data_IF_256789016052
#
_entry.id   IF_256789016052
#
_cell.length_a   1.000
_cell.length_b   1.000
_cell.length_c   1.000
_cell.angle_alpha   90.00
_cell.angle_beta   90.00
_cell.angle_gamma   90.00
#
_symmetry.space_group_name_H-M   'P 1'
#
loop_
_entity.id
_entity.type
_entity.pdbx_description
1 polymer ?
#
# COMPACT_ATOMS: atom_id res chain seq x y z
N UNK A 1 -22.35 8.89 -57.34
CA UNK A 1 -22.08 7.32 -56.97
C UNK A 1 -22.87 6.75 -58.29
N UNK A 2 -22.16 5.84 -59.41
CA UNK A 2 -22.46 5.09 -60.27
C UNK A 2 -24.22 4.09 -60.11
N UNK A 3 -25.21 3.63 -60.70
CA UNK A 3 -26.03 3.30 -60.21
C UNK A 3 -26.28 2.14 -59.58
N UNK A 4 -26.80 2.14 -58.09
CA UNK A 4 -26.30 0.84 -57.51
C UNK A 4 -26.73 -0.63 -57.49
N UNK A 5 -27.40 -0.83 -58.38
CA UNK A 5 -28.14 -2.17 -59.09
C UNK A 5 -27.11 -2.23 -60.18
N UNK A 6 -26.23 -1.25 -61.49
CA UNK A 6 -25.31 -1.29 -61.86
C UNK A 6 -24.09 -1.57 -61.55
N UNK A 7 -23.44 -1.36 -60.78
CA UNK A 7 -22.49 -1.46 -59.91
C UNK A 7 -22.49 -2.95 -58.78
N UNK A 8 -23.34 -3.44 -58.55
CA UNK A 8 -23.51 -4.82 -58.24
C UNK A 8 -23.48 -5.97 -59.32
N UNK A 9 -24.60 -5.23 -60.23
CA UNK A 9 -23.92 -6.28 -61.62
C UNK A 9 -22.62 -6.28 -61.90
N UNK A 10 -22.09 -5.09 -62.29
CA UNK A 10 -20.41 -5.13 -62.74
C UNK A 10 -19.56 -5.87 -61.71
N UNK A 11 -19.54 -6.12 -60.42
CA UNK A 11 -19.03 -6.25 -59.61
C UNK A 11 -19.04 -8.40 -59.76
N UNK A 12 -20.39 -8.60 -59.70
CA UNK A 12 -20.50 -10.21 -60.20
C UNK A 12 -20.29 -10.71 -61.40
N UNK A 13 -20.08 -9.90 -62.20
CA UNK A 13 -19.84 -9.45 -63.59
C UNK A 13 -18.19 -9.90 -64.03
N UNK A 14 -17.61 -9.58 -62.87
CA UNK A 14 -16.16 -9.64 -63.20
C UNK A 14 -15.61 -10.60 -61.90
N UNK A 15 -16.14 -10.61 -60.90
CA UNK A 15 -16.02 -11.82 -60.01
C UNK A 15 -17.34 -13.24 -59.61
N UNK A 16 -16.86 -13.81 -60.50
CA UNK A 16 -18.05 -14.75 -60.68
C UNK A 16 -18.23 -15.72 -58.87
N UNK A 17 -17.00 -15.87 -58.41
CA UNK A 17 -16.55 -16.71 -57.50
C UNK A 17 -16.68 -15.21 -55.83
N UNK A 18 -17.35 -14.60 -55.81
CA UNK A 18 -17.64 -13.69 -54.87
C UNK A 18 -18.72 -13.98 -54.22
N UNK A 19 -18.26 -14.39 -52.65
CA UNK A 19 -19.23 -15.32 -51.77
C UNK A 19 -19.95 -14.79 -51.15
N UNK A 20 -19.69 -13.06 -50.91
CA UNK A 20 -20.53 -12.23 -50.25
C UNK A 20 -21.71 -11.58 -50.70
N UNK A 21 -22.67 -11.51 -50.55
CA UNK A 21 -24.39 -10.97 -50.61
C UNK A 21 -24.11 -9.58 -50.69
N UNK A 22 -24.38 -8.44 -51.74
CA UNK A 22 -24.44 -6.97 -51.89
C UNK A 22 -25.30 -6.51 -51.38
N UNK A 23 -26.50 -7.34 -50.87
CA UNK A 23 -27.59 -6.57 -50.68
C UNK A 23 -27.94 -6.29 -49.56
N UNK A 24 -28.33 -5.16 -49.46
CA UNK A 24 -28.85 -3.76 -48.42
C UNK A 24 -26.90 -3.17 -47.60
N UNK A 25 -25.92 -3.98 -48.60
CA UNK A 25 -24.88 -3.30 -48.32
C UNK A 25 -24.74 -1.35 -48.04
N UNK A 26 -24.19 -0.92 -46.77
CA UNK A 26 -23.35 0.46 -46.73
C UNK A 26 -21.99 0.52 -47.81
N UNK A 27 -22.00 1.23 -48.68
CA UNK A 27 -20.92 2.03 -49.14
C UNK A 27 -20.20 3.25 -49.17
N UNK A 28 -19.08 3.15 -48.87
CA UNK A 28 -18.14 4.24 -48.48
C UNK A 28 -17.15 4.42 -49.72
N UNK A 29 -17.44 6.22 -50.10
CA UNK A 29 -16.58 6.35 -51.08
C UNK A 29 -15.70 7.33 -50.89
N UNK A 30 -14.28 6.56 -51.12
CA UNK A 30 -12.50 7.29 -50.74
C UNK A 30 -12.09 8.09 -52.27
N UNK A 31 -12.10 8.89 -52.81
CA UNK A 31 -11.13 9.36 -53.61
C UNK A 31 -9.81 9.45 -53.21
N UNK A 32 -9.48 8.59 -54.50
CA UNK A 32 -7.53 8.36 -54.97
C UNK A 32 -7.47 10.05 -55.12
N UNK A 33 -6.28 10.52 -54.19
CA UNK A 33 -5.81 11.95 -54.43
C UNK A 33 -5.08 11.66 -56.20
N UNK A 34 -4.97 12.42 -56.59
CA UNK A 34 -4.23 13.31 -58.31
C UNK A 34 -3.03 12.84 -58.45
N UNK A 35 -2.64 12.29 -59.50
CA UNK A 35 -1.30 11.56 -59.91
C UNK A 35 -0.53 12.52 -59.37
N UNK A 36 0.84 12.46 -59.08
CA UNK A 36 1.56 10.77 -59.04
C UNK A 36 1.09 10.20 -57.91
N UNK A 37 0.22 8.79 -57.73
CA UNK A 37 -0.05 8.18 -56.63
C UNK A 37 1.00 7.85 -56.40
N UNK A 38 1.68 7.85 -54.65
CA UNK A 38 2.88 7.36 -54.22
C UNK A 38 2.61 6.32 -53.73
N UNK A 39 4.33 5.64 -54.47
CA UNK A 39 4.48 4.13 -53.87
C UNK A 39 4.24 3.51 -52.63
N UNK A 40 3.45 2.16 -52.98
CA UNK A 40 2.96 1.92 -51.00
C UNK A 40 2.12 2.54 -50.97
N UNK A 41 0.99 2.81 -51.22
CA UNK A 41 0.04 3.54 -50.87
C UNK A 41 -0.95 2.16 -49.87
N UNK A 42 -1.40 2.71 -48.71
CA UNK A 42 -1.96 2.10 -47.49
C UNK A 42 -3.47 2.63 -47.36
N UNK A 43 -4.19 2.13 -47.50
CA UNK A 43 -5.84 2.33 -46.68
C UNK A 43 -5.89 1.43 -45.38
N UNK A 44 -6.53 2.47 -44.21
CA UNK A 44 -6.74 2.31 -42.62
C UNK A 44 -7.90 2.15 -43.18
N UNK A 45 -8.84 1.23 -43.01
CA UNK A 45 -10.11 1.31 -42.12
C UNK A 45 -10.31 0.96 -40.82
N UNK A 46 -10.83 2.03 -40.04
CA UNK A 46 -11.69 1.79 -38.96
C UNK A 46 -12.93 1.52 -38.74
N UNK A 47 -12.65 0.45 -37.57
CA UNK A 47 -14.23 -0.29 -37.18
C UNK A 47 -14.20 -0.18 -36.09
N UNK A 48 -15.63 -0.30 -35.38
CA UNK A 48 -15.99 -0.43 -33.95
C UNK A 48 -16.29 -2.14 -33.74
N UNK A 49 -16.47 -2.88 -34.37
CA UNK A 49 -16.23 -4.24 -34.32
C UNK A 49 -15.86 -4.98 -35.39
N UNK A 50 -15.53 -6.61 -35.56
CA UNK A 50 -14.83 -7.56 -36.52
C UNK A 50 -15.16 -7.41 -37.74
N UNK A 51 -15.01 -6.88 -39.18
CA UNK A 51 -15.79 -7.27 -40.09
C UNK A 51 -15.89 -8.57 -40.22
N UNK A 52 -16.95 -9.29 -40.34
CA UNK A 52 -17.36 -10.02 -41.45
C UNK A 52 -17.94 -9.12 -42.86
N UNK A 53 -17.68 -9.68 -43.71
CA UNK A 53 -18.29 -9.45 -45.16
C UNK A 53 -17.70 -7.61 -45.69
N UNK A 54 -16.59 -7.60 -45.44
CA UNK A 54 -15.52 -5.85 -46.09
C UNK A 54 -15.86 -6.87 -46.94
N UNK A 55 -15.84 -5.72 -48.23
CA UNK A 55 -15.49 -5.87 -49.87
C UNK A 55 -14.86 -4.28 -49.73
N UNK A 56 -13.60 -4.02 -50.40
CA UNK A 56 -12.98 -2.74 -51.17
C UNK A 56 -12.98 -3.68 -52.67
N UNK A 57 -14.03 -2.16 -53.16
CA UNK A 57 -14.10 -2.18 -54.68
C UNK A 57 -13.32 -1.06 -55.34
N UNK A 58 -12.40 -1.46 -56.46
CA UNK A 58 -12.01 -0.21 -57.36
C UNK A 58 -12.97 -0.27 -58.52
N UNK A 59 -13.57 1.04 -58.51
CA UNK A 59 -14.14 1.57 -59.47
C UNK A 59 -13.50 2.94 -60.47
N UNK A 60 -13.47 2.47 -61.84
CA UNK A 60 -12.81 3.22 -62.81
C UNK A 60 -13.95 4.34 -63.04
N UNK A 61 -14.03 5.78 -62.74
CA UNK A 61 -15.09 6.66 -63.14
C UNK A 61 -15.24 6.81 -64.78
N UNK A 62 -14.13 6.22 -65.31
CA UNK A 62 -14.54 6.76 -66.97
C UNK A 62 -15.76 5.56 -68.01
N UNK A 63 -15.54 4.49 -67.13
CA UNK A 63 -16.07 3.52 -67.51
C UNK A 63 -16.93 2.84 -66.82
N UNK A 64 -17.23 3.15 -65.60
CA UNK A 64 -17.78 2.50 -64.97
C UNK A 64 -17.71 0.90 -64.23
N UNK A 65 -16.69 0.25 -64.64
CA UNK A 65 -15.78 -1.33 -64.15
C UNK A 65 -15.35 -0.63 -62.69
N UNK A 66 -16.19 -2.11 -62.74
CA UNK A 66 -16.02 -2.52 -61.11
C UNK A 66 -14.76 -3.94 -60.47
N UNK A 67 -13.33 -3.42 -59.91
CA UNK A 67 -12.59 -4.89 -59.61
C UNK A 67 -12.65 -4.94 -57.84
N UNK A 68 -13.13 -6.38 -57.76
CA UNK A 68 -12.86 -6.68 -56.42
C UNK A 68 -11.24 -6.63 -55.84
N UNK A 69 -10.58 -5.63 -54.97
CA UNK A 69 -9.63 -5.32 -54.46
C UNK A 69 -9.19 -6.63 -53.20
N UNK A 70 -10.59 -6.42 -52.36
CA UNK A 70 -10.02 -7.22 -51.01
C UNK A 70 -12.09 -7.42 -50.73
N UNK A 71 -11.60 -9.37 -50.41
CA UNK A 71 -12.84 -9.34 -49.07
C UNK A 71 -12.73 -10.11 -48.53
N UNK A 72 -12.97 -9.93 -46.93
CA UNK A 72 -12.55 -10.09 -45.39
C UNK A 72 -12.79 -11.93 -45.34
N UNK A 73 -13.52 -12.40 -46.06
CA UNK A 73 -13.81 -14.13 -45.34
C UNK A 73 -12.21 -14.79 -46.14
N UNK A 74 -11.24 -14.33 -47.09
CA UNK A 74 -10.04 -14.66 -47.67
C UNK A 74 -9.20 -14.95 -46.96
N UNK A 75 -8.65 -13.66 -46.06
CA UNK A 75 -7.05 -13.70 -45.00
C UNK A 75 -7.81 -13.40 -43.82
N UNK A 76 -7.02 -14.45 -42.41
CA UNK A 76 -7.16 -14.16 -41.33
C UNK A 76 -6.04 -13.44 -41.14
N UNK A 77 -5.47 -12.43 -41.76
CA UNK A 77 -3.79 -11.97 -41.61
C UNK A 77 -3.89 -10.67 -41.28
N UNK A 78 -4.63 -9.91 -41.88
CA UNK A 78 -4.51 -8.53 -41.87
C UNK A 78 -4.24 -7.88 -40.33
N UNK A 79 -3.04 -7.29 -40.53
CA UNK A 79 -2.66 -7.01 -38.92
C UNK A 79 -3.61 -5.45 -38.54
N UNK A 80 -4.57 -6.15 -37.79
CA UNK A 80 -5.64 -5.09 -36.44
C UNK A 80 -4.40 -4.77 -35.90
N UNK A 81 -4.54 -3.13 -36.09
CA UNK A 81 -4.00 -2.23 -35.02
C UNK A 81 -4.81 -0.84 -34.65
N UNK A 82 -5.10 -0.29 -33.28
CA UNK A 82 -6.37 0.72 -33.12
C UNK A 82 -7.56 0.28 -33.86
N UNK A 83 -7.88 -0.62 -33.88
CA UNK A 83 -9.25 -1.21 -34.34
C UNK A 83 -9.47 -0.70 -36.47
N UNK A 84 -8.33 -0.61 -36.47
CA UNK A 84 -8.49 -0.49 -38.23
C UNK A 84 -7.85 -1.41 -38.65
N UNK A 85 -8.07 -1.99 -40.10
CA UNK A 85 -7.61 -2.66 -41.08
C UNK A 85 -6.72 -1.86 -41.81
N UNK A 86 -5.92 -2.67 -42.14
CA UNK A 86 -4.46 -2.05 -42.69
C UNK A 86 -4.27 -2.54 -44.17
N UNK A 87 -5.08 -2.11 -45.56
CA UNK A 87 -4.64 -2.88 -46.28
C UNK A 87 -3.51 -2.29 -47.49
N UNK A 88 -2.60 -2.51 -47.91
CA UNK A 88 -1.66 -2.00 -49.10
C UNK A 88 -2.39 -2.03 -50.17
N UNK A 89 -2.36 -0.99 -50.91
CA UNK A 89 -3.07 -1.05 -52.63
C UNK A 89 -1.90 -1.53 -53.25
N UNK A 90 -2.69 -2.06 -54.00
CA UNK A 90 -1.26 -2.19 -55.40
C UNK A 90 -1.83 -1.56 -56.45
N UNK A 91 -0.29 -0.93 -56.83
CA UNK A 91 -0.47 0.38 -58.21
C UNK A 91 -1.16 -0.62 -59.11
N UNK A 92 -0.96 -1.61 -59.35
CA UNK A 92 -0.81 -2.32 -61.14
C UNK A 92 -2.63 -2.03 -61.17
N UNK A 93 -3.36 -1.70 -59.99
CA UNK A 93 -5.08 -2.34 -60.02
C UNK A 93 -5.60 -0.50 -59.94
N UNK A 94 -4.64 0.18 -60.06
CA UNK A 94 -5.13 1.79 -59.83
C UNK A 94 -4.77 2.67 -60.98
N UNK A 95 -6.02 2.93 -61.74
CA UNK A 95 -5.83 4.25 -62.74
C UNK A 95 -6.08 5.20 -62.50
N UNK A 96 -5.30 6.46 -63.15
CA UNK A 96 -6.25 7.99 -62.94
C UNK A 96 -7.80 7.93 -62.44
N UNK A 97 -7.88 8.64 -61.35
CA UNK A 97 -9.12 8.61 -60.79
C UNK A 97 -9.92 7.80 -60.79
N UNK A 98 -9.32 6.83 -60.22
CA UNK A 98 -9.87 5.73 -59.49
C UNK A 98 -10.60 5.68 -58.44
N UNK A 99 -12.16 5.57 -57.95
CA UNK A 99 -12.48 5.88 -56.54
C UNK A 99 -12.53 4.74 -55.96
N UNK A 100 -12.41 4.31 -54.73
CA UNK A 100 -11.89 3.36 -54.52
C UNK A 100 -13.42 3.62 -53.42
N UNK A 101 -14.24 2.01 -53.18
CA UNK A 101 -15.45 1.99 -52.83
C UNK A 101 -15.21 1.05 -51.90
N UNK A 102 -15.52 1.34 -50.56
CA UNK A 102 -15.65 0.57 -49.20
C UNK A 102 -17.26 0.11 -48.92
N UNK A 103 -17.79 -1.19 -49.41
CA UNK A 103 -18.57 -1.94 -49.13
C UNK A 103 -18.49 -3.02 -48.40
N UNK A 104 -19.64 -3.03 -47.29
CA UNK A 104 -19.88 -3.94 -46.14
C UNK A 104 -21.47 -4.91 -46.20
N UNK A 105 -21.35 -5.74 -46.34
CA UNK A 105 -22.64 -6.60 -45.91
C UNK A 105 -23.35 -6.49 -44.83
N UNK A 106 -24.37 -6.44 -44.73
CA UNK A 106 -25.59 -6.32 -43.35
C UNK A 106 -25.89 -7.50 -43.25
N UNK A 107 -25.49 -8.27 -41.94
CA UNK A 107 -25.70 -9.35 -41.05
C UNK A 107 -26.45 -8.79 -39.90
N UNK A 108 -26.89 -7.35 -39.77
CA UNK A 108 -27.10 -6.75 -38.53
C UNK A 108 -27.53 -5.24 -38.78
N UNK A 109 -28.39 -4.50 -37.82
CA UNK A 109 -28.77 -3.25 -38.25
C UNK A 109 -27.75 -2.11 -38.15
N UNK A 110 -26.29 -2.02 -37.47
CA UNK A 110 -26.10 -0.89 -36.66
C UNK A 110 -24.40 -0.89 -37.04
N UNK A 111 -23.77 -0.89 -38.50
CA UNK A 111 -22.35 -0.51 -38.39
C UNK A 111 -22.45 0.38 -39.13
N UNK A 112 -20.99 1.30 -38.54
CA UNK A 112 -20.77 2.93 -39.03
C UNK A 112 -19.12 2.62 -39.22
N UNK A 113 -18.82 2.36 -40.33
CA UNK A 113 -16.88 2.61 -40.40
C UNK A 113 -17.30 4.22 -39.92
N UNK A 114 -15.97 4.36 -39.08
CA UNK A 114 -15.67 5.26 -38.34
C UNK A 114 -14.99 5.92 -39.08
N UNK A 115 -13.98 5.61 -39.66
CA UNK A 115 -13.16 6.71 -40.73
C UNK A 115 -12.59 5.84 -41.61
N UNK A 116 -11.98 6.55 -43.04
CA UNK A 116 -11.30 5.95 -43.89
C UNK A 116 -10.49 6.56 -44.19
N UNK A 117 -8.32 6.51 -43.89
CA UNK A 117 -7.87 7.20 -44.06
C UNK A 117 -6.56 6.45 -45.08
N UNK A 118 -6.27 7.41 -45.97
CA UNK A 118 -5.30 7.30 -47.51
C UNK A 118 -3.81 7.46 -46.68
N UNK A 119 -2.87 6.56 -46.87
CA UNK A 119 -1.87 6.80 -46.10
C UNK A 119 -0.90 6.49 -46.98
N UNK A 120 0.65 6.81 -46.71
CA UNK A 120 1.75 6.54 -47.75
C UNK A 120 2.51 5.33 -46.42
N UNK A 121 3.18 4.45 -46.81
CA UNK A 121 3.92 3.33 -46.41
C UNK A 121 5.16 4.10 -44.84
N UNK A 122 5.44 5.41 -45.61
CA UNK A 122 6.50 6.01 -44.60
C UNK A 122 5.54 6.82 -43.52
N UNK A 123 4.08 7.53 -43.87
CA UNK A 123 3.76 8.22 -42.36
C UNK A 123 2.92 7.23 -42.16
N UNK A 124 2.28 5.91 -42.27
CA UNK A 124 2.19 4.37 -41.60
C UNK A 124 3.01 4.24 -40.35
N UNK A 125 4.42 3.97 -41.45
CA UNK A 125 5.49 3.46 -40.53
C UNK A 125 5.92 4.48 -39.26
N UNK A 126 5.76 5.75 -39.59
CA UNK A 126 5.75 6.92 -38.31
C UNK A 126 4.93 6.72 -37.49
N UNK A 127 3.66 6.42 -37.48
CA UNK A 127 2.30 6.97 -37.25
C UNK A 127 2.33 5.48 -36.26
N UNK A 128 2.44 4.05 -36.49
CA UNK A 128 3.05 2.72 -36.21
C UNK A 128 4.28 3.12 -34.92
N UNK A 129 5.74 3.33 -35.42
CA UNK A 129 6.63 3.71 -34.32
C UNK A 129 6.21 4.91 -33.21
N UNK A 130 5.40 5.57 -33.68
CA UNK A 130 5.09 6.69 -32.20
C UNK A 130 4.04 5.89 -31.74
N UNK A 131 3.28 5.34 -32.07
CA UNK A 131 2.52 4.78 -30.91
C UNK A 131 3.31 3.35 -30.10
N UNK A 132 3.78 2.91 -30.85
CA UNK A 132 4.69 1.74 -30.19
C UNK A 132 5.73 2.14 -29.07
N UNK A 133 6.50 3.53 -29.10
CA UNK A 133 7.08 4.14 -28.32
C UNK A 133 6.64 4.73 -27.54
N UNK A 134 5.34 5.40 -27.72
CA UNK A 134 4.02 5.87 -26.34
C UNK A 134 3.77 4.50 -25.52
N UNK A 135 3.25 3.98 -25.96
CA UNK A 135 2.77 2.35 -25.71
C UNK A 135 4.14 1.78 -24.65
N UNK A 136 5.11 1.66 -25.28
CA UNK A 136 5.96 1.42 -24.52
C UNK A 136 7.20 2.15 -23.24
N UNK A 137 6.61 3.24 -23.30
CA UNK A 137 6.73 4.07 -22.19
C UNK A 137 6.19 4.46 -21.27
N UNK A 138 4.41 4.25 -21.64
CA UNK A 138 3.69 3.95 -20.43
C UNK A 138 3.98 2.68 -20.41
N UNK A 139 3.81 1.25 -20.94
CA UNK A 139 4.47 0.30 -20.13
C UNK A 139 5.49 0.36 -18.90
N UNK A 140 6.53 1.34 -19.36
CA UNK A 140 7.55 0.83 -18.45
C UNK A 140 7.37 1.77 -17.51
N UNK A 141 6.99 2.93 -17.55
CA UNK A 141 6.24 3.68 -15.98
C UNK A 141 5.40 2.96 -15.31
N UNK A 142 4.07 2.10 -15.70
CA UNK A 142 3.80 1.14 -14.97
C UNK A 142 4.67 0.10 -14.37
N UNK A 143 5.74 -0.09 -15.30
CA UNK A 143 6.14 -1.14 -14.57
C UNK A 143 7.14 -0.72 -13.53
N UNK A 144 7.72 0.53 -13.40
CA UNK A 144 8.48 1.21 -12.30
C UNK A 144 7.71 1.48 -11.37
N UNK A 145 6.52 1.78 -11.34
CA UNK A 145 5.44 2.00 -10.79
C UNK A 145 4.95 0.92 -9.75
N UNK A 146 5.07 -0.72 -10.77
CA UNK A 146 4.66 -1.79 -10.38
C UNK A 146 6.03 -2.42 -8.87
N UNK A 147 6.72 -2.06 -9.82
CA UNK A 147 8.28 -2.60 -9.08
C UNK A 147 8.66 -1.94 -7.58
N UNK A 148 8.25 -0.34 -8.34
CA UNK A 148 8.02 0.24 -6.35
C UNK A 148 7.35 0.09 -5.62
N UNK A 149 5.86 -0.63 -5.79
CA UNK A 149 4.70 -1.26 -5.08
C UNK A 149 4.80 -2.27 -4.18
N UNK A 150 5.44 -2.94 -5.18
CA UNK A 150 5.71 -4.35 -4.63
C UNK A 150 6.69 -4.29 -3.82
N UNK A 151 8.25 -3.36 -3.95
CA UNK A 151 8.75 -3.57 -3.00
C UNK A 151 8.62 -2.72 -1.64
N UNK A 152 7.58 -1.51 -1.74
CA UNK A 152 7.05 -1.32 -0.54
C UNK A 152 5.51 -2.15 0.19
N UNK A 153 5.30 -2.53 -0.65
CA UNK A 153 4.57 -3.54 0.08
C UNK A 153 5.02 -4.50 0.81
N UNK A 154 5.82 -5.01 0.07
CA UNK A 154 6.62 -6.15 1.09
C UNK A 154 7.24 -5.26 2.36
N UNK A 155 8.15 -4.52 2.15
CA UNK A 155 8.02 -3.81 3.13
C UNK A 155 7.61 -3.42 4.70
N UNK A 156 6.37 -2.88 3.90
CA UNK A 156 5.40 -2.63 4.72
C UNK A 156 3.95 -3.79 5.37
N UNK A 157 4.28 -5.12 4.67
CA UNK A 157 3.59 -6.34 5.27
C UNK A 157 1.76 -5.71 5.11
N UNK A 158 1.79 -4.82 3.73
CA UNK A 158 0.31 -4.76 3.82
C UNK A 158 -0.55 -5.29 2.84
N UNK A 159 -1.58 -6.02 2.79
CA UNK A 159 -1.85 -6.37 1.61
C UNK A 159 -2.30 -5.72 0.33
N UNK A 160 -3.06 -4.46 0.74
CA UNK A 160 -3.57 -3.47 -0.08
C UNK A 160 -2.69 -3.41 -0.90
N UNK A 161 -1.46 -3.84 -0.67
CA UNK A 161 -0.43 -3.12 -1.74
C UNK A 161 -0.18 -4.05 -3.08
N UNK A 162 -0.11 -5.02 -2.74
CA UNK A 162 -0.41 -6.78 -3.40
C UNK A 162 -1.60 -6.50 -4.14
N UNK A 163 -2.89 -6.49 -3.95
CA UNK A 163 -4.23 -6.00 -4.39
C UNK A 163 -3.93 -4.72 -5.42
N UNK A 164 -3.05 -3.98 -5.34
CA UNK A 164 -2.82 -2.72 -6.02
C UNK A 164 -1.89 -3.13 -7.21
N UNK A 165 -0.64 -4.01 -6.90
CA UNK A 165 0.21 -4.86 -7.90
C UNK A 165 -0.33 -5.68 -8.87
N UNK A 166 -1.34 -6.47 -8.36
CA UNK A 166 -2.65 -6.93 -8.94
C UNK A 166 -3.20 -5.86 -10.10
N UNK A 167 -3.88 -5.24 -9.31
CA UNK A 167 -4.57 -4.16 -9.98
C UNK A 167 -3.61 -3.32 -11.37
N UNK A 168 -2.57 -3.03 -10.92
CA UNK A 168 -1.50 -2.30 -11.98
C UNK A 168 -1.18 -3.38 -13.11
N UNK A 169 -0.95 -4.87 -12.42
CA UNK A 169 -1.06 -5.80 -14.33
C UNK A 169 -2.10 -5.92 -14.83
N UNK A 170 -3.33 -6.04 -14.07
CA UNK A 170 -4.50 -5.63 -15.17
C UNK A 170 -4.37 -4.44 -16.00
N UNK A 171 -4.07 -3.43 -15.61
CA UNK A 171 -4.11 -2.01 -16.19
C UNK A 171 -2.92 -1.78 -17.15
N UNK A 172 -1.73 -2.60 -17.31
CA UNK A 172 -0.95 -3.18 -17.79
C UNK A 172 -1.47 -3.71 -19.46
N UNK A 173 -2.33 -5.22 -18.59
CA UNK A 173 -2.94 -6.15 -19.79
C UNK A 173 -3.60 -5.27 -20.68
N UNK A 174 -4.47 -4.33 -19.85
CA UNK A 174 -5.23 -3.16 -21.09
C UNK A 174 -5.15 -2.52 -21.88
N UNK A 175 -3.67 -1.62 -21.55
CA UNK A 175 -2.68 -1.28 -22.14
C UNK A 175 -1.95 -1.42 -23.44
N UNK A 176 -1.62 -2.73 -23.36
CA UNK A 176 -1.01 -3.35 -24.28
C UNK A 176 -2.30 -4.25 -25.04
N UNK A 177 -3.15 -4.73 -25.01
CA UNK A 177 -4.30 -4.98 -25.76
C UNK A 177 -5.16 -3.71 -26.62
N UNK A 178 -5.24 -2.65 -25.78
CA UNK A 178 -5.74 -1.55 -26.57
C UNK A 178 -5.14 -1.28 -27.97
N UNK A 179 -3.30 -1.57 -28.03
CA UNK A 179 -3.39 -1.06 -29.02
C UNK A 179 -3.06 -1.92 -29.75
N UNK A 180 -3.59 -3.15 -29.72
CA UNK A 180 -3.54 -4.06 -30.42
C UNK A 180 -1.69 -5.11 -30.86
N UNK A 181 -0.56 -5.11 -29.89
CA UNK A 181 0.56 -5.47 -29.45
C UNK A 181 0.50 -7.09 -29.24
N UNK A 182 -0.42 -7.53 -28.72
CA UNK A 182 -0.79 -8.53 -28.90
C UNK A 182 -0.96 -9.48 -29.88
N UNK A 183 -1.68 -9.23 -30.99
CA UNK A 183 -1.82 -9.59 -32.38
C UNK A 183 -0.44 -9.71 -33.32
N UNK A 184 -0.03 -8.54 -33.15
CA UNK A 184 1.29 -8.53 -33.69
C UNK A 184 2.32 -9.75 -33.27
N UNK A 185 2.49 -9.68 -32.18
CA UNK A 185 3.92 -10.46 -31.53
C UNK A 185 3.43 -12.33 -31.74
N UNK A 186 2.10 -12.55 -31.98
CA UNK A 186 1.95 -13.93 -32.06
C UNK A 186 1.50 -14.74 -30.63
N UNK A 187 1.36 -13.72 -29.46
CA UNK A 187 1.60 -14.40 -28.61
C UNK A 187 -0.11 -15.60 -27.98
N UNK A 188 -1.27 -14.91 -28.86
CA UNK A 188 -2.15 -15.46 -28.71
C UNK A 188 -2.96 -16.29 -30.11
N UNK A 189 -2.02 -16.66 -30.84
CA UNK A 189 -2.26 -16.95 -32.14
C UNK A 189 -3.18 -18.76 -32.28
N UNK A 190 -3.90 -18.47 -31.34
CA UNK A 190 -4.87 -19.66 -31.16
C UNK A 190 -6.24 -19.30 -32.19
N UNK A 191 -6.58 -20.37 -32.79
CA UNK A 191 -7.95 -19.49 -33.52
C UNK A 191 -9.11 -20.11 -33.02
N UNK A 192 -9.05 -20.37 -31.46
CA UNK A 192 -10.11 -20.64 -30.52
C UNK A 192 -10.64 -18.85 -29.68
N UNK A 193 -9.73 -17.98 -30.03
CA UNK A 193 -9.92 -17.01 -29.31
C UNK A 193 -10.30 -16.12 -30.29
N UNK A 194 -11.29 -15.07 -30.44
CA UNK A 194 -11.61 -14.08 -31.38
C UNK A 194 -10.69 -12.57 -30.69
N UNK A 195 -9.86 -11.87 -31.72
CA UNK A 195 -9.48 -10.72 -31.07
C UNK A 195 -10.10 -10.03 -30.21
N UNK A 196 -11.75 -9.65 -30.60
CA UNK A 196 -12.93 -9.30 -29.86
C UNK A 196 -12.71 -10.01 -28.34
N UNK A 197 -12.85 -11.17 -28.79
CA UNK A 197 -13.64 -11.66 -27.08
C UNK A 197 -12.34 -11.54 -25.90
N UNK A 198 -11.11 -11.54 -26.19
CA UNK A 198 -10.08 -11.35 -25.51
C UNK A 198 -10.00 -10.21 -24.97
N UNK A 199 -10.56 -8.91 -25.84
CA UNK A 199 -10.30 -7.34 -25.48
C UNK A 199 -11.30 -7.50 -24.55
N UNK A 200 -12.64 -7.53 -24.33
CA UNK A 200 -13.86 -8.20 -23.83
C UNK A 200 -13.11 -8.25 -22.19
N UNK A 201 -12.30 -9.51 -22.26
CA UNK A 201 -11.83 -9.91 -21.32
C UNK A 201 -11.10 -9.71 -20.31
N UNK A 202 -9.96 -8.62 -20.82
CA UNK A 202 -9.31 -8.03 -20.18
C UNK A 202 -9.81 -6.75 -19.82
N UNK A 203 -10.53 -6.40 -20.49
CA UNK A 203 -11.19 -4.83 -19.75
C UNK A 203 -12.13 -5.29 -18.73
N UNK A 204 -13.04 -6.47 -19.06
CA UNK A 204 -13.88 -7.22 -17.63
C UNK A 204 -12.71 -7.45 -16.27
N UNK A 205 -12.00 -7.73 -16.62
CA UNK A 205 -10.38 -8.23 -15.62
C UNK A 205 -9.76 -6.72 -15.09
N UNK A 206 -9.60 -5.97 -15.80
CA UNK A 206 -9.45 -4.67 -15.45
C UNK A 206 -10.68 -4.06 -14.67
N UNK A 207 -11.72 -4.01 -14.49
CA UNK A 207 -12.73 -3.53 -13.89
C UNK A 207 -13.10 -3.98 -13.00
N UNK A 208 -13.34 -5.40 -12.92
CA UNK A 208 -13.23 -6.36 -11.54
C UNK A 208 -12.18 -5.98 -10.13
N UNK A 209 -10.74 -5.55 -11.06
CA UNK A 209 -9.87 -5.44 -10.28
C UNK A 209 -9.42 -4.19 -9.52
N UNK A 210 -10.63 -2.98 -10.29
CA UNK A 210 -10.73 -1.40 -9.79
C UNK A 210 -11.53 -1.71 -8.88
N UNK A 211 -12.43 -2.11 -9.01
CA UNK A 211 -13.53 -2.06 -7.93
C UNK A 211 -13.11 -3.38 -7.01
N UNK A 212 -12.78 -3.92 -6.84
CA UNK A 212 -11.73 -4.80 -4.96
C UNK A 212 -11.05 -3.85 -4.87
N UNK A 213 -10.15 -3.06 -5.84
CA UNK A 213 -9.04 -1.90 -5.12
C UNK A 213 -9.70 -0.77 -4.75
N UNK A 214 -10.95 -0.21 -5.30
CA UNK A 214 -11.49 1.13 -4.57
C UNK A 214 -12.14 0.38 -3.41
N UNK A 215 -13.02 -0.67 -3.09
CA UNK A 215 -13.49 -1.07 -1.91
C UNK A 215 -12.48 -1.12 -0.92
N UNK A 216 -10.95 -1.55 -1.09
CA UNK A 216 -10.01 -1.82 0.00
C UNK A 216 -9.27 -0.52 -0.04
N UNK A 217 -9.29 -0.06 -1.11
CA UNK A 217 -8.78 1.57 -0.40
C UNK A 217 -9.27 2.33 0.47
N UNK A 218 -11.48 2.39 0.42
CA UNK A 218 -11.64 2.80 1.06
C UNK A 218 -11.69 2.29 2.16
N UNK A 219 -12.08 3.37 3.61
CA UNK A 219 -11.68 2.24 4.80
C UNK A 219 -12.96 1.90 5.58
N UNK A 220 -12.34 0.67 6.02
CA UNK A 220 -13.79 -0.10 6.87
C UNK A 220 -15.06 0.37 7.06
N UNK A 221 -14.67 1.56 7.65
CA UNK A 221 -16.14 1.94 8.54
C UNK A 221 -17.43 2.66 7.07
N UNK A 222 -16.50 2.82 6.07
CA UNK A 222 -17.23 3.66 5.15
C UNK A 222 -17.74 2.05 3.97
N UNK A 223 -17.41 0.77 4.25
CA UNK A 223 -17.64 -0.09 3.49
C UNK A 223 -18.67 -0.99 3.78
N UNK A 224 -20.02 0.09 2.71
CA UNK A 224 -21.59 0.12 3.11
C UNK A 224 -22.04 -2.11 2.33
N UNK A 225 -22.84 -2.56 2.94
CA UNK A 225 -22.57 -3.78 2.65
C UNK A 225 -23.83 -4.05 1.06
N UNK A 226 -24.84 -2.90 1.10
CA UNK A 226 -25.40 -2.46 0.04
C UNK A 226 -25.06 -2.28 -1.11
N UNK A 227 -23.94 -1.08 -0.91
CA UNK A 227 -23.17 -0.29 -2.63
C UNK A 227 -22.44 -1.94 -2.94
N UNK A 228 -21.57 -2.63 -1.45
CA UNK A 228 -20.84 -3.45 -2.00
C UNK A 228 -21.42 -4.79 -2.48
N UNK A 229 -22.72 -4.94 -2.32
CA UNK A 229 -23.51 -5.99 -2.96
C UNK A 229 -23.73 -5.62 -4.67
N UNK A 230 -24.17 -3.93 -5.07
CA UNK A 230 -24.18 -3.29 -6.55
C UNK A 230 -22.93 -3.76 -6.66
N UNK A 231 -22.02 -3.68 -6.17
CA UNK A 231 -20.78 -3.42 -7.18
C UNK A 231 -20.39 -5.02 -7.60
N UNK A 232 -20.80 -5.92 -6.88
CA UNK A 232 -20.50 -7.29 -7.00
C UNK A 232 -21.30 -8.02 -7.96
N UNK A 233 -22.33 -7.78 -7.87
CA UNK A 233 -23.76 -8.04 -9.21
C UNK A 233 -23.34 -7.38 -10.50
N UNK A 234 -22.61 -6.32 -10.52
CA UNK A 234 -21.83 -5.27 -11.84
C UNK A 234 -20.59 -6.05 -11.99
N UNK A 235 -20.03 -6.89 -11.20
CA UNK A 235 -18.43 -8.10 -11.33
C UNK A 235 -19.19 -8.71 -11.90
N UNK A 236 -20.10 -9.46 -11.58
CA UNK A 236 -20.34 -10.76 -12.23
C UNK A 236 -21.56 -10.09 -13.27
N UNK A 237 -21.86 -9.37 -13.58
CA UNK A 237 -22.71 -8.96 -15.10
C UNK A 237 -21.10 -8.57 -15.99
N UNK A 238 -20.41 -8.06 -15.51
CA UNK A 238 -18.97 -7.75 -16.29
C UNK A 238 -18.27 -8.92 -16.94
N UNK A 239 -18.42 -9.95 -15.86
CA UNK A 239 -17.95 -11.13 -17.00
C UNK A 239 -19.34 -12.18 -17.59
N UNK A 240 -20.62 -11.97 -16.95
CA UNK A 240 -21.66 -12.61 -17.75
C UNK A 240 -21.86 -11.87 -19.55
N UNK A 241 -21.38 -10.93 -19.62
CA UNK A 241 -21.29 -10.28 -21.26
C UNK A 241 -20.37 -11.23 -22.07
N UNK A 242 -19.18 -10.90 -21.74
CA UNK A 242 -18.14 -11.85 -22.31
C UNK A 242 -18.00 -13.55 -22.32
N UNK A 243 -19.02 -13.77 -21.65
CA UNK A 243 -19.20 -15.00 -21.69
C UNK A 243 -19.97 -15.53 -22.90
N UNK A 244 -21.28 -14.27 -23.09
CA UNK A 244 -22.25 -14.35 -23.48
C UNK A 244 -21.58 -14.16 -25.00
N UNK A 245 -20.89 -13.42 -25.24
CA UNK A 245 -20.14 -12.94 -26.19
C UNK A 245 -19.04 -14.18 -27.09
N UNK A 246 -18.48 -14.64 -26.20
CA UNK A 246 -17.73 -15.82 -26.73
C UNK A 246 -18.85 -16.75 -27.02
N UNK A 247 -20.19 -17.17 -26.44
CA UNK A 247 -20.80 -18.02 -27.28
C UNK A 247 -21.79 -17.94 -28.06
N UNK A 248 -21.64 -16.99 -28.66
CA UNK A 248 -22.75 -15.88 -29.42
C UNK A 248 -21.82 -15.96 -30.63
N UNK A 249 -21.75 -16.11 -32.20
CA UNK A 249 -21.45 -15.65 -33.04
C UNK A 249 -21.96 -13.96 -33.22
N UNK A 250 -22.76 -13.53 -32.88
CA UNK A 250 -23.52 -12.11 -32.78
C UNK A 250 -23.08 -10.87 -32.22
N UNK A 251 -21.80 -10.57 -32.70
CA UNK A 251 -20.88 -9.81 -31.91
C UNK A 251 -21.31 -8.70 -31.16
N UNK A 252 -22.78 -7.52 -32.19
CA UNK A 252 -22.87 -6.36 -32.44
C UNK A 252 -23.70 -5.58 -30.95
N UNK A 253 -24.81 -6.90 -30.98
CA UNK A 253 -25.45 -6.53 -29.48
C UNK A 253 -24.66 -6.59 -28.53
N UNK A 254 -23.64 -7.63 -28.18
CA UNK A 254 -22.96 -7.82 -27.26
C UNK A 254 -22.03 -6.19 -26.91
N UNK A 255 -21.20 -5.89 -27.74
CA UNK A 255 -20.61 -4.57 -27.95
C UNK A 255 -21.77 -3.50 -27.39
N UNK A 256 -22.73 -3.35 -27.38
CA UNK A 256 -23.36 -1.98 -27.07
C UNK A 256 -23.99 -2.28 -25.73
N UNK A 257 -23.91 -3.89 -25.34
CA UNK A 257 -24.31 -4.43 -24.29
C UNK A 257 -23.12 -3.98 -23.04
N UNK A 258 -22.03 -4.24 -23.80
CA UNK A 258 -20.46 -4.05 -22.81
C UNK A 258 -20.31 -2.76 -22.68
N UNK A 259 -20.43 -1.88 -23.46
CA UNK A 259 -20.36 -0.30 -23.68
C UNK A 259 -21.39 0.72 -22.61
N UNK A 260 -22.32 -0.15 -22.65
CA UNK A 260 -23.37 0.40 -21.88
C UNK A 260 -22.85 -0.03 -20.59
N UNK A 261 -22.05 -1.28 -19.72
CA UNK A 261 -22.31 -1.70 -18.76
C UNK A 261 -20.94 -1.07 -18.16
N UNK A 262 -20.23 -0.79 -19.22
CA UNK A 262 -18.61 0.24 -18.36
C UNK A 262 -19.23 1.43 -18.17
N UNK A 263 -20.31 2.34 -18.75
CA UNK A 263 -20.70 3.23 -18.23
C UNK A 263 -21.71 3.38 -17.15
N UNK A 264 -22.03 2.29 -17.38
CA UNK A 264 -22.69 1.89 -15.41
C UNK A 264 -21.61 1.64 -14.54
N UNK A 265 -20.83 0.97 -14.67
CA UNK A 265 -19.86 0.84 -13.63
C UNK A 265 -18.88 2.61 -13.52
N UNK A 266 -19.02 3.06 -14.48
CA UNK A 266 -18.41 4.53 -14.16
C UNK A 266 -19.19 5.27 -13.40
N UNK A 267 -20.46 5.08 -13.90
CA UNK A 267 -21.27 5.90 -13.14
C UNK A 267 -21.55 5.24 -11.09
N UNK A 268 -21.53 3.77 -10.76
CA UNK A 268 -21.60 3.16 -10.26
C UNK A 268 -20.39 3.66 -9.23
N UNK A 269 -19.26 3.61 -9.83
CA UNK A 269 -17.85 4.31 -8.98
C UNK A 269 -17.80 5.51 -8.58
N UNK A 270 -18.19 6.52 -9.31
CA UNK A 270 -18.39 7.74 -8.96
C UNK A 270 -19.44 8.09 -7.73
N UNK A 271 -20.49 7.43 -8.28
CA UNK A 271 -21.75 7.27 -6.35
C UNK A 271 -21.05 6.97 -5.86
N UNK A 272 -20.19 5.71 -5.65
CA UNK A 272 -19.68 5.40 -4.44
C UNK A 272 -18.26 6.14 -3.89
N UNK A 273 -17.89 6.78 -5.00
CA UNK A 273 -16.43 7.59 -4.45
C UNK A 273 -17.13 8.89 -3.57
N UNK A 274 -17.98 9.91 -4.67
CA UNK A 274 -19.19 10.89 -3.63
C UNK A 274 -19.58 10.49 -2.61
N UNK A 275 -20.22 9.67 -2.32
CA UNK A 275 -20.71 9.03 -1.17
C UNK A 275 -20.38 8.99 -0.15
N UNK A 276 -18.83 8.44 -0.11
CA UNK A 276 -17.97 7.84 0.57
C UNK A 276 -17.66 9.47 1.28
N UNK A 277 -16.99 10.36 0.39
CA UNK A 277 -16.85 11.81 0.37
C UNK A 277 -17.58 12.56 1.52
N UNK A 278 -19.12 12.19 1.22
CA UNK A 278 -19.63 13.14 1.87
C UNK A 278 -19.93 12.78 3.19
N UNK A 279 -19.60 11.28 3.32
CA UNK A 279 -19.38 10.68 4.63
C UNK A 279 -17.96 11.19 5.63
N UNK A 280 -17.12 11.97 5.10
CA UNK A 280 -15.91 12.18 5.52
C UNK A 280 -14.53 11.43 5.26
N UNK A 281 -14.77 10.15 4.48
CA UNK A 281 -13.34 9.84 4.01
C UNK A 281 -12.41 10.67 3.26
N UNK A 282 -11.04 10.31 3.90
CA UNK A 282 -10.15 11.47 3.60
C UNK A 282 -9.48 10.78 2.20
N UNK A 283 -9.54 9.27 1.87
CA UNK A 283 -9.60 8.62 0.73
C UNK A 283 -9.81 8.95 -0.49
N UNK A 284 -11.59 9.58 -0.42
CA UNK A 284 -12.51 9.53 -1.38
C UNK A 284 -11.72 10.70 -2.26
N UNK A 285 -11.29 12.14 -2.43
CA UNK A 285 -10.78 12.85 -3.15
C UNK A 285 -9.92 12.09 -4.22
N UNK A 286 -9.01 11.60 -3.39
CA UNK A 286 -7.47 10.87 -3.94
C UNK A 286 -8.11 10.43 -5.51
N UNK A 287 -9.10 9.09 -4.96
CA UNK A 287 -9.84 8.31 -5.87
C UNK A 287 -10.62 9.41 -7.23
N UNK A 288 -11.31 9.97 -6.44
CA UNK A 288 -11.82 11.26 -7.66
C UNK A 288 -10.88 11.54 -8.63
N UNK A 289 -9.86 12.11 -8.18
CA UNK A 289 -8.89 12.81 -8.99
C UNK A 289 -8.03 11.58 -9.92
N UNK A 290 -7.80 10.56 -9.44
CA UNK A 290 -7.15 9.41 -9.85
C UNK A 290 -7.79 8.45 -11.37
N UNK A 291 -9.29 8.75 -11.12
CA UNK A 291 -10.22 8.48 -11.90
C UNK A 291 -10.81 9.46 -13.19
N UNK A 292 -10.62 10.92 -12.61
CA UNK A 292 -11.28 11.82 -13.54
C UNK A 292 -10.48 11.18 -15.15
N UNK A 293 -9.40 11.55 -15.12
CA UNK A 293 -9.10 11.39 -16.47
C UNK A 293 -9.54 10.17 -17.61
N UNK A 294 -9.70 8.98 -16.44
CA UNK A 294 -9.75 8.04 -17.45
C UNK A 294 -11.27 7.85 -17.58
N UNK A 295 -12.09 8.50 -16.68
CA UNK A 295 -13.57 8.60 -17.19
C UNK A 295 -13.87 9.50 -18.09
N UNK A 296 -13.17 11.00 -17.91
CA UNK A 296 -13.60 11.93 -19.32
C UNK A 296 -12.91 10.78 -20.43
N UNK A 297 -12.05 10.64 -20.61
CA UNK A 297 -11.17 9.93 -22.10
C UNK A 297 -12.47 8.82 -22.25
N UNK A 298 -12.86 8.16 -21.43
CA UNK A 298 -13.57 6.63 -21.48
C UNK A 298 -15.43 7.72 -22.30
N UNK A 299 -15.76 8.56 -21.31
CA UNK A 299 -17.31 9.34 -22.32
C UNK A 299 -16.61 9.77 -23.63
N UNK A 300 -15.47 10.58 -23.63
CA UNK A 300 -15.50 11.51 -25.01
C UNK A 300 -15.02 10.30 -25.88
N UNK A 301 -14.42 8.89 -25.99
CA UNK A 301 -13.86 7.91 -27.12
C UNK A 301 -15.89 7.54 -27.13
N UNK A 302 -16.38 7.28 -26.44
CA UNK A 302 -18.11 6.64 -26.70
C UNK A 302 -18.57 7.69 -27.78
N UNK A 303 -18.52 9.22 -27.35
CA UNK A 303 -19.08 10.10 -28.42
C UNK A 303 -19.12 10.92 -29.28
N UNK A 304 -17.41 10.69 -29.86
CA UNK A 304 -16.45 11.20 -30.56
C UNK A 304 -16.17 10.25 -31.82
N UNK A 305 -16.70 10.30 -32.98
CA UNK A 305 -16.08 9.00 -33.73
C UNK A 305 -14.97 9.42 -34.17
N UNK A 306 -14.51 10.97 -34.46
CA UNK A 306 -13.31 11.63 -35.06
C UNK A 306 -11.84 11.48 -34.14
N UNK A 307 -11.47 10.65 -33.79
CA UNK A 307 -10.14 10.21 -32.92
C UNK A 307 -8.95 10.98 -33.61
N UNK A 308 -8.45 12.26 -33.21
CA UNK A 308 -7.20 12.65 -33.01
C UNK A 308 -6.40 11.82 -31.97
N UNK A 309 -4.56 11.92 -31.89
CA UNK A 309 -3.79 10.91 -31.66
C UNK A 309 -4.13 11.26 -30.01
N UNK A 310 -4.65 12.38 -29.40
CA UNK A 310 -4.91 12.35 -27.80
C UNK A 310 -6.01 11.56 -27.45
N UNK A 311 -7.13 11.31 -28.11
CA UNK A 311 -8.30 10.68 -27.63
C UNK A 311 -8.42 9.14 -28.14
N UNK A 312 -7.86 9.00 -29.23
CA UNK A 312 -7.05 7.76 -29.11
C UNK A 312 -6.39 6.91 -28.26
N UNK A 313 -5.26 7.43 -27.88
CA UNK A 313 -4.17 7.29 -27.04
C UNK A 313 -5.09 7.75 -24.71
N UNK A 314 -6.54 8.14 -25.11
CA UNK A 314 -6.49 8.94 -23.73
C UNK A 314 -7.14 7.87 -23.00
N UNK A 315 -7.39 6.54 -22.79
CA UNK A 315 -7.43 5.52 -21.95
C UNK A 315 -6.50 5.18 -21.04
N UNK A 316 -4.69 5.17 -22.22
CA UNK A 316 -3.70 4.85 -21.70
C UNK A 316 -3.30 6.08 -20.89
N UNK A 317 -3.27 6.88 -20.96
CA UNK A 317 -2.98 8.49 -20.27
C UNK A 317 -3.73 8.53 -19.17
N UNK A 318 -4.93 8.01 -19.41
CA UNK A 318 -5.66 7.77 -18.21
C UNK A 318 -5.16 6.76 -16.89
N UNK A 319 -4.59 5.54 -17.39
CA UNK A 319 -4.50 4.35 -16.82
C UNK A 319 -2.82 5.07 -15.96
N UNK A 320 -2.14 5.64 -16.67
CA UNK A 320 -0.73 6.35 -16.00
C UNK A 320 -0.99 6.93 -15.11
N UNK A 321 -1.67 7.87 -15.23
CA UNK A 321 -2.68 9.30 -14.42
C UNK A 321 -2.96 8.68 -13.27
N UNK A 322 -3.61 7.73 -13.44
CA UNK A 322 -4.40 6.76 -12.47
C UNK A 322 -4.06 6.14 -11.00
N UNK A 323 -2.73 5.46 -12.04
CA UNK A 323 -1.87 4.46 -11.39
C UNK A 323 -0.39 5.18 -10.30
N UNK A 324 -0.44 6.71 -11.02
CA UNK A 324 0.40 7.62 -10.36
C UNK A 324 0.40 8.04 -9.05
N UNK A 325 -1.40 8.41 -9.46
CA UNK A 325 -1.81 9.26 -8.44
C UNK A 325 -2.43 8.26 -7.15
N UNK A 326 -3.01 6.56 -7.62
CA UNK A 326 -3.35 5.91 -6.54
C UNK A 326 -2.06 5.54 -5.82
N UNK A 327 -0.97 5.27 -6.69
CA UNK A 327 0.58 5.01 -5.50
C UNK A 327 0.90 6.53 -4.76
N UNK A 328 0.77 7.35 -5.10
CA UNK A 328 1.04 8.41 -4.43
C UNK A 328 -0.04 7.94 -3.25
N UNK A 329 -1.43 8.15 -3.29
CA UNK A 329 -2.42 8.06 -2.74
C UNK A 329 -2.58 7.17 -1.58
N UNK A 330 -1.59 5.59 -1.86
CA UNK A 330 -1.31 4.56 -1.05
C UNK A 330 0.48 5.55 0.19
N UNK A 331 0.85 5.54 -0.25
CA UNK A 331 2.10 6.12 0.52
C UNK A 331 1.57 7.26 0.81
N UNK A 332 0.29 8.24 0.95
CA UNK A 332 0.28 9.10 1.98
C UNK A 332 -0.76 8.57 2.71
N UNK A 333 -1.48 7.05 2.26
CA UNK A 333 -2.34 6.83 3.59
C UNK A 333 -0.99 5.84 4.68
N UNK A 334 -0.33 5.30 3.88
CA UNK A 334 0.92 4.81 5.14
C UNK A 334 1.44 6.00 5.71
N UNK A 335 1.76 7.04 5.82
CA UNK A 335 1.96 7.81 6.41
C UNK A 335 1.42 8.42 7.37
N UNK A 336 0.54 8.77 7.17
CA UNK A 336 -1.16 8.88 7.92
C UNK A 336 -1.39 8.05 9.35
N UNK A 337 -1.43 6.45 8.63
CA UNK A 337 -1.31 5.89 9.83
C UNK A 337 -0.08 5.56 10.68
N UNK A 338 1.26 5.78 10.36
CA UNK A 338 2.29 5.70 10.42
C UNK A 338 2.55 7.25 12.00
N UNK A 339 2.03 8.60 11.19
CA UNK A 339 1.95 9.51 12.32
C UNK A 339 1.04 9.30 13.06
N UNK A 340 -0.38 8.92 12.88
CA UNK A 340 -1.44 8.22 14.07
C UNK A 340 -0.75 7.26 15.29
N UNK A 341 -0.03 6.30 15.09
CA UNK A 341 0.45 5.24 15.44
C UNK A 341 1.74 6.06 16.32
N UNK A 342 2.66 6.82 15.68
CA UNK A 342 3.52 7.30 16.63
C UNK A 342 3.13 8.68 17.93
N UNK A 343 2.20 9.37 17.15
CA UNK A 343 1.53 10.19 18.42
C UNK A 343 0.66 9.29 19.38
N UNK A 344 0.18 8.64 19.26
CA UNK A 344 -0.49 7.20 20.44
C UNK A 344 0.43 6.75 21.08
N UNK A 345 2.13 6.43 20.74
CA UNK A 345 3.31 5.86 21.05
C UNK A 345 3.88 7.24 22.12
N UNK A 346 4.06 8.28 21.44
CA UNK A 346 4.43 9.68 22.48
C UNK A 346 3.45 9.90 23.33
N UNK A 347 1.86 9.67 23.31
CA UNK A 347 1.22 10.30 24.47
C UNK A 347 1.30 9.67 25.62
N UNK A 348 1.51 7.75 24.85
CA UNK A 348 1.67 6.55 26.36
C UNK A 348 3.00 7.01 27.12
N UNK A 349 3.68 7.11 26.21
CA UNK A 349 5.42 7.58 27.10
C UNK A 349 5.72 8.74 28.16
N UNK A 350 4.32 9.94 27.49
CA UNK A 350 4.35 11.12 28.20
C UNK A 350 3.90 10.75 29.25
N UNK A 351 2.23 9.72 29.46
CA UNK A 351 1.79 9.54 30.51
C UNK A 351 2.23 8.48 31.34
N UNK A 352 3.63 7.76 31.18
CA UNK A 352 4.46 6.68 31.70
C UNK A 352 5.70 7.86 32.55
N UNK A 353 5.78 8.98 31.76
CA UNK A 353 6.70 9.73 32.48
C UNK A 353 6.67 10.34 33.55
N UNK A 354 4.55 10.95 33.63
CA UNK A 354 4.22 11.63 34.25
C UNK A 354 3.84 10.60 35.45
N UNK A 355 3.97 9.23 34.97
CA UNK A 355 3.49 8.29 36.55
C UNK A 355 4.75 7.96 37.13
N UNK A 356 6.02 7.86 36.46
CA UNK A 356 7.28 7.91 36.95
C UNK A 356 7.69 8.73 38.05
N UNK A 357 7.28 10.02 37.58
CA UNK A 357 7.75 11.62 38.38
C UNK A 357 6.94 11.36 39.15
N UNK A 358 5.41 11.16 39.54
CA UNK A 358 4.51 11.40 40.51
C UNK A 358 5.25 10.07 41.98
N UNK A 359 5.43 9.28 40.87
CA UNK A 359 5.56 8.15 41.92
C UNK A 359 7.13 8.00 42.41
N UNK A 360 8.26 8.50 41.95
CA UNK A 360 9.30 9.12 42.56
C UNK A 360 9.02 10.29 43.54
N UNK A 361 8.17 11.59 43.55
CA UNK A 361 8.14 12.06 44.87
C UNK A 361 7.27 11.54 45.87
N UNK A 362 6.42 10.58 45.56
CA UNK A 362 6.02 9.72 46.85
C UNK A 362 7.12 9.23 47.05
N UNK A 363 8.23 8.46 46.66
CA UNK A 363 9.24 7.38 47.29
C UNK A 363 10.11 8.27 48.15
N UNK A 364 10.14 9.88 47.34
CA UNK A 364 11.24 10.58 48.02
C UNK A 364 10.40 10.96 49.62
N UNK A 365 9.24 11.39 49.04
CA UNK A 365 8.63 11.80 50.29
C UNK A 365 8.32 10.35 51.62
N UNK A 366 7.95 9.29 51.29
CA UNK A 366 7.92 8.12 51.91
C UNK A 366 9.64 8.17 52.96
N UNK A 367 10.92 8.37 51.69
CA UNK A 367 12.29 8.25 52.27
C UNK A 367 12.42 9.36 53.16
N UNK A 368 12.37 10.15 53.05
CA UNK A 368 12.04 11.43 54.39
C UNK A 368 11.81 11.31 55.51
N UNK A 369 10.62 10.43 55.01
CA UNK A 369 9.77 10.45 56.59
C UNK A 369 10.38 9.36 57.52
N UNK A 370 10.74 8.27 56.67
CA UNK A 370 11.13 7.10 57.31
C UNK A 370 12.50 7.34 57.56
N UNK A 371 13.53 8.55 57.27
CA UNK A 371 14.98 8.50 57.38
C UNK A 371 14.75 9.83 58.93
N UNK A 372 13.52 10.98 59.07
CA UNK A 372 13.03 11.72 60.08
C UNK A 372 12.92 10.61 61.09
N UNK A 373 12.17 9.89 61.06
CA UNK A 373 11.46 8.73 62.26
C UNK A 373 12.79 7.74 62.24
N UNK A 374 13.79 7.15 61.52
CA UNK A 374 15.18 6.31 61.80
C UNK A 374 15.93 7.41 62.97
N UNK A 375 16.12 8.41 62.61
CA UNK A 375 16.53 9.60 63.16
C UNK A 375 16.29 10.24 64.46
N UNK A 376 14.85 10.15 64.44
CA UNK A 376 14.41 10.08 65.85
C UNK A 376 14.53 9.41 67.06
N UNK A 377 14.40 7.97 66.44
CA UNK A 377 14.50 6.27 67.03
C UNK A 377 16.22 6.88 67.67
N UNK A 378 17.24 6.71 66.88
CA UNK A 378 18.63 6.64 67.29
C UNK A 378 18.86 8.03 67.65
N UNK A 379 18.10 8.97 68.28
CA UNK A 379 18.72 10.15 68.98
C UNK A 379 18.03 9.42 70.54
N UNK A 380 16.93 9.25 70.55
CA UNK A 380 16.42 8.61 71.78
C UNK A 380 17.18 6.89 72.40
N UNK A 381 17.67 6.14 71.60
CA UNK A 381 18.33 5.09 71.99
C UNK A 381 19.95 5.94 72.14
N UNK A 382 20.29 6.61 72.10
CA UNK A 382 21.66 6.65 72.04
C UNK A 382 21.40 7.73 73.22
N UNK A 383 20.44 8.52 73.90
CA UNK A 383 19.88 9.25 75.36
C UNK A 383 19.88 8.17 76.32
N UNK A 384 18.95 6.92 76.11
CA UNK A 384 18.58 5.53 76.63
C UNK A 384 20.38 5.03 77.29
N UNK A 385 20.87 4.99 75.83
CA UNK A 385 22.72 4.26 76.80
C UNK A 385 23.38 5.38 77.23
N UNK A 386 23.35 6.44 76.83
CA UNK A 386 24.15 7.35 77.76
C UNK A 386 23.48 7.19 79.14
N UNK A 387 22.06 7.24 79.52
CA UNK A 387 21.48 7.19 81.01
C UNK A 387 21.84 6.09 81.54
N UNK A 388 21.68 4.76 80.58
CA UNK A 388 22.02 3.66 81.50
C UNK A 388 23.38 3.36 81.13
N UNK A 389 24.46 4.02 80.58
CA UNK A 389 26.11 4.31 81.33
C UNK A 389 26.30 4.53 82.35
N UNK A 390 25.80 6.17 82.41
CA UNK A 390 25.60 7.00 83.55
C UNK A 390 25.10 6.13 85.00
N UNK A 391 24.06 5.39 85.07
CA UNK A 391 23.50 4.70 86.04
C UNK A 391 24.26 3.60 86.26
N UNK A 392 25.10 2.81 85.31
CA UNK A 392 25.85 2.03 85.50
C UNK A 392 27.36 2.46 86.41
N UNK A 393 27.68 3.46 85.79
CA UNK A 393 29.05 4.46 86.37
C UNK A 393 28.75 4.38 87.90
N UNK A 394 27.63 5.31 88.32
CA UNK A 394 27.20 5.64 89.59
C UNK A 394 27.10 4.32 90.57
N UNK A 395 26.29 3.66 90.20
CA UNK A 395 26.69 1.95 91.10
C UNK A 395 28.02 1.72 90.97
N UNK A 396 28.66 1.85 90.12
CA UNK A 396 29.97 1.17 90.02
C UNK A 396 31.11 2.37 90.95
N UNK A 397 30.63 3.61 91.23
CA UNK A 397 31.16 4.28 92.19
C UNK A 397 31.07 4.10 93.77
N UNK A 398 29.56 3.39 93.78
CA UNK A 398 29.09 3.49 95.14
C UNK A 398 29.08 2.17 95.90
N UNK A 399 29.64 1.25 94.72
CA UNK A 399 30.50 -0.36 95.52
C UNK A 399 31.49 0.22 95.46
N UNK A 400 32.16 1.32 95.19
CA UNK A 400 33.90 1.69 95.40
C UNK A 400 33.98 1.69 97.28
N UNK A 401 32.82 2.14 97.84
CA UNK A 401 33.16 2.66 99.14
C UNK A 401 33.25 1.56 100.40
N UNK A 402 34.37 0.78 100.54
CA UNK A 402 34.49 0.17 101.94
C UNK A 402 34.89 0.56 103.20
N UNK A 403 33.38 0.48 103.66
CA UNK A 403 33.21 0.88 105.43
C UNK A 403 34.23 0.32 106.48
N UNK A 404 35.29 0.92 106.75
CA UNK A 404 36.41 0.74 107.51
C UNK A 404 35.94 1.36 109.20
N UNK A 405 36.50 0.55 109.51
CA UNK A 405 36.03 0.65 111.04
C UNK A 405 37.46 1.30 111.57
N UNK A 406 36.96 2.98 112.08
CA UNK A 406 38.18 4.18 112.21
C UNK A 406 39.26 3.77 113.40
N UNK A 407 38.67 2.28 114.62
CA UNK A 407 39.64 2.37 115.23
C UNK A 407 40.12 0.92 115.14
N UNK A 408 40.16 -0.27 114.35
CA UNK A 408 40.51 -1.38 114.57
C UNK A 408 40.81 -1.64 112.80
N UNK A 409 40.54 -0.84 112.51
CA UNK A 409 39.83 -1.00 110.37
C UNK A 409 40.40 -1.63 109.99
N UNK A 410 39.66 -3.02 110.66
CA UNK A 410 38.27 -4.24 109.90
C UNK A 410 36.90 -3.47 108.60
N UNK A 411 37.10 -4.03 107.69
CA UNK A 411 36.10 -3.53 107.43
C UNK A 411 34.71 -4.24 107.39
N UNK A 412 33.61 -3.87 106.92
CA UNK A 412 32.61 -4.16 107.09
C UNK A 412 31.81 -4.54 105.69
N UNK A 413 31.29 -5.93 105.62
CA UNK A 413 30.79 -6.51 104.66
C UNK A 413 29.45 -6.45 104.22
N UNK A 414 29.05 -6.68 103.04
CA UNK A 414 27.72 -6.44 102.64
C UNK A 414 26.56 -7.33 104.00
N UNK A 415 27.01 -8.33 104.52
CA UNK A 415 26.02 -9.04 105.95
C UNK A 415 26.27 -7.80 106.70
N UNK A 416 27.61 -7.04 107.06
CA UNK A 416 27.11 -6.22 108.34
C UNK A 416 28.24 -6.46 108.82
N UNK A 417 28.93 -7.75 109.20
CA UNK A 417 29.76 -8.44 109.81
C UNK A 417 31.20 -7.65 109.51
N UNK A 418 32.36 -7.70 110.61
CA UNK A 418 33.47 -6.82 110.19
C UNK A 418 34.41 -7.62 110.13
N UNK A 419 35.12 -7.98 109.41
CA UNK A 419 36.49 -8.52 109.22
C UNK A 419 37.73 -7.60 108.81
N UNK A 420 38.63 -8.76 108.96
CA UNK A 420 40.32 -7.83 109.07
C UNK A 420 40.29 -7.57 107.25
N UNK A 421 41.07 -6.26 107.51
CA UNK A 421 41.11 -5.78 106.48
C UNK A 421 41.72 -6.77 105.02
N UNK A 422 42.76 -7.75 105.49
CA UNK A 422 43.90 -8.34 105.00
C UNK A 422 42.48 -9.67 104.19
N UNK A 423 41.94 -10.02 105.21
CA UNK A 423 40.81 -11.22 104.88
C UNK A 423 40.07 -10.78 103.59
N UNK A 424 39.19 -9.73 103.98
CA UNK A 424 37.75 -8.93 102.52
C UNK A 424 38.30 -8.65 101.48
N UNK A 425 39.98 -8.22 101.63
CA UNK A 425 40.61 -7.79 100.39
C UNK A 425 40.53 -8.98 99.50
N UNK A 426 41.29 -10.36 100.22
CA UNK A 426 41.75 -11.35 99.46
C UNK A 426 40.64 -12.31 98.99
N UNK A 427 39.64 -12.06 99.55
CA UNK A 427 38.05 -12.60 99.21
C UNK A 427 37.48 -12.46 98.25
N UNK A 428 37.54 -10.85 98.30
CA UNK A 428 36.79 -10.09 96.91
C UNK A 428 37.90 -9.16 96.13
N UNK A 429 39.08 -9.69 95.92
CA UNK A 429 40.06 -9.70 94.47
C UNK A 429 40.84 -10.33 94.51
N UNK A 430 41.38 -10.28 93.47
CA UNK A 430 42.66 -11.34 92.77
C UNK A 430 43.82 -11.12 94.03
N UNK A 431 44.13 -10.42 95.00
CA UNK A 431 45.20 -9.29 95.82
C UNK A 431 45.46 -10.93 96.56
N UNK A 432 46.70 -10.60 96.85
CA UNK A 432 47.76 -11.87 97.84
C UNK A 432 48.59 -10.68 98.99
N UNK A 433 48.47 -11.23 100.37
CA UNK A 433 49.33 -10.24 100.95
C UNK A 433 50.56 -11.17 100.95
N UNK A 434 51.33 -10.32 101.95
CA UNK A 434 52.90 -10.60 101.79
C UNK A 434 53.28 -9.52 103.37
N UNK A 435 53.64 -10.83 104.05
CA UNK A 435 53.39 -9.99 105.22
C UNK A 435 54.93 -9.59 105.41
N UNK A 436 55.23 -8.47 105.94
CA UNK A 436 56.87 -7.97 106.26
C UNK A 436 56.66 -6.80 107.30
N UNK A 437 57.55 -6.28 108.13
CA UNK A 437 57.79 -5.27 109.25
C UNK A 437 58.72 -4.55 108.75
N UNK A 438 57.67 -3.18 108.41
CA UNK A 438 58.53 -2.13 108.05
C UNK A 438 59.70 -1.79 108.99
N UNK A 439 60.86 -0.62 108.66
CA UNK A 439 62.11 -0.55 109.28
C UNK A 439 61.09 0.18 110.31
N UNK A 440 60.10 0.94 110.67
CA UNK A 440 59.35 1.72 111.69
C UNK A 440 59.06 0.76 113.01
N UNK A 441 58.30 -0.21 112.07
CA UNK A 441 57.82 -1.59 113.39
C UNK A 441 58.70 -2.19 113.77
N UNK A 442 60.10 -2.49 113.31
CA UNK A 442 61.60 -2.77 113.49
C UNK A 442 62.15 -2.11 114.40
N UNK A 443 62.25 -1.10 114.46
CA UNK A 443 62.84 -0.30 115.97
C UNK A 443 61.77 -0.29 116.70
N UNK A 444 60.24 0.04 116.46
CA UNK A 444 59.35 -0.03 118.24
C UNK A 444 59.36 -1.22 118.39
N UNK A 445 59.46 -2.44 117.50
CA UNK A 445 59.41 -3.91 118.05
C UNK A 445 60.96 -3.98 118.94
N UNK A 446 62.03 -3.66 118.71
CA UNK A 446 63.10 -3.87 119.23
C UNK A 446 63.56 -2.68 120.64
N UNK A 447 62.50 -1.84 120.52
CA UNK A 447 62.77 -0.94 121.69
C UNK A 447 61.84 -1.69 122.92
N UNK A 448 60.33 -1.97 122.38
CA UNK A 448 58.87 -2.40 123.75
C UNK A 448 59.61 -4.15 123.78
N UNK A 449 61.07 -4.75 123.05
CA UNK A 449 60.67 -5.85 123.34
C UNK A 449 62.42 -5.96 124.12
N UNK A 450 63.05 -4.79 124.29
CA UNK A 450 64.13 -4.43 125.74
C UNK A 450 65.35 -4.52 124.93
N UNK A 451 65.35 -5.55 123.81
CA UNK A 451 66.54 -5.87 122.87
C UNK A 451 67.76 -4.91 122.53
N UNK A 452 67.82 -3.48 122.99
CA UNK A 452 68.26 -2.21 122.76
C UNK A 452 69.81 -2.57 123.61
N UNK A 453 69.99 -3.16 124.69
CA UNK A 453 71.03 -3.40 125.56
C UNK A 453 72.57 -4.48 125.30
N UNK A 454 72.33 -5.36 123.91
CA UNK A 454 73.62 -6.22 123.97
C UNK A 454 74.18 -5.74 122.73
N UNK A 455 74.92 -5.05 122.91
CA UNK A 455 76.13 -4.46 122.01
C UNK A 455 76.06 -4.64 120.85
#
# INVERSE_FOLDING_TARGET
>A
MPDRDALERSIRDYDSNLTADLTGSSWYSVDIPAMPIPDNLWIAIGTRAMLKDLIVVTVNPTNGAAKVYFESDLLVDAPMFQNSFWLKLNQALLSPHTKLLVAQQFSGKTFQVLNIELMTEKKKEKHFLNLKIFTAVSIGALFALLAYNLALGVQLKSPLHAIYAVYCLSGMLLAVNNVGLVYETGWLDSSAISPFSERIFVLATYATMTVIFIVMFLESKYRQEFLLKGIALCGVAAWIVPIGAWLIDEHLFLIKVYDGSVVLAILQITVLILWSWRRGSTNAPILLLAFAPLFVFGLLRSFIDQRGWFLSNGIQIGNVFEMLILSWGLTERVRRIRDSALQAKESAERHERETVLILNKNLEKQVTERTKELESKYSELKENRNELQNALEEVSTLKGILPICSYCKNIRDDEGSWEQMESYISSHSDTKFSHGICPDCVVKVRKDSGLDELQ
#
